data_IF_958868794417
#
_entry.id   IF_958868794417
#
_cell.length_a   1.000
_cell.length_b   1.000
_cell.length_c   1.000
_cell.angle_alpha   90.00
_cell.angle_beta   90.00
_cell.angle_gamma   90.00
#
_symmetry.space_group_name_H-M   'P 1'
#
loop_
_entity.id
_entity.type
_entity.pdbx_description
1 polymer ?
#
# COMPACT_ATOMS: atom_id res chain seq x y z
N UNK A 1 9.15 -11.35 -0.32
CA UNK A 1 9.26 -10.39 0.80
C UNK A 1 7.49 -10.04 1.26
N UNK A 2 7.12 -9.88 2.43
CA UNK A 2 6.36 -9.62 3.09
C UNK A 2 6.26 -7.77 3.56
N UNK A 3 5.15 -7.57 4.16
CA UNK A 3 5.03 -6.60 5.40
C UNK A 3 3.59 -7.36 5.98
N UNK A 4 4.15 -6.36 7.40
CA UNK A 4 3.49 -7.02 8.22
C UNK A 4 2.93 -5.51 8.75
N UNK A 5 1.51 -5.39 8.55
CA UNK A 5 1.21 -3.97 9.17
C UNK A 5 0.44 -4.34 10.61
N UNK A 6 0.67 -3.77 11.44
CA UNK A 6 0.22 -3.53 12.38
C UNK A 6 -0.60 -2.73 12.99
N UNK A 7 -1.73 -3.08 13.42
CA UNK A 7 -2.95 -2.21 13.98
C UNK A 7 -3.66 -2.38 15.55
N UNK A 8 -4.49 -1.75 15.19
CA UNK A 8 -5.59 -1.43 16.86
C UNK A 8 -5.70 -3.05 16.56
N UNK A 9 -6.42 -3.58 15.91
CA UNK A 9 -7.31 -4.46 15.51
C UNK A 9 -6.84 -6.30 15.24
N UNK A 10 -5.06 -5.95 15.02
CA UNK A 10 -4.14 -6.94 15.00
C UNK A 10 -2.98 -6.84 14.09
N UNK A 11 -2.64 -7.43 13.56
CA UNK A 11 -1.47 -7.65 12.56
C UNK A 11 -2.24 -8.07 11.02
N UNK A 12 -1.93 -7.56 9.82
CA UNK A 12 -2.60 -7.83 8.70
C UNK A 12 -1.09 -8.25 7.70
N UNK A 13 -0.91 -9.45 7.57
CA UNK A 13 0.25 -9.91 6.69
C UNK A 13 0.08 -9.98 5.25
N UNK A 14 0.99 -9.51 4.48
CA UNK A 14 0.68 -9.00 3.05
C UNK A 14 1.88 -9.56 2.51
N UNK A 15 1.87 -10.46 1.16
CA UNK A 15 2.82 -11.12 0.54
C UNK A 15 3.18 -9.42 -0.52
N UNK A 16 4.25 -9.15 -0.77
CA UNK A 16 4.54 -7.92 -2.03
C UNK A 16 5.30 -8.43 -3.20
N UNK A 17 4.66 -8.40 -4.31
CA UNK A 17 4.88 -8.22 -5.57
C UNK A 17 6.15 -7.48 -6.35
N UNK A 18 7.43 -7.65 -5.42
CA UNK A 18 8.38 -7.00 -6.40
C UNK A 18 8.64 -7.28 -7.41
N UNK A 19 8.81 -8.79 -7.91
CA UNK A 19 9.04 -8.86 -9.37
C UNK A 19 7.93 -8.44 -10.29
N UNK A 20 6.76 -8.22 -10.45
CA UNK A 20 5.96 -7.83 -10.87
C UNK A 20 5.81 -6.29 -11.10
N UNK A 21 6.09 -5.28 -10.03
CA UNK A 21 5.62 -4.10 -9.93
C UNK A 21 7.17 -3.74 -8.82
N UNK A 22 8.07 -3.37 -9.30
CA UNK A 22 9.41 -3.17 -8.23
C UNK A 22 9.03 -1.83 -7.87
N UNK A 23 8.44 -0.72 -8.63
CA UNK A 23 8.52 0.72 -8.49
C UNK A 23 7.50 0.68 -7.74
N UNK A 24 6.52 0.60 -7.48
CA UNK A 24 5.15 0.52 -6.14
C UNK A 24 5.54 0.01 -5.39
N UNK A 25 6.20 -1.39 -4.91
CA UNK A 25 6.91 -2.33 -4.31
C UNK A 25 8.38 -1.42 -3.41
N UNK A 26 9.19 -1.09 -3.95
CA UNK A 26 10.47 0.30 -3.71
C UNK A 26 9.63 1.14 -2.82
N UNK A 27 8.77 2.15 -3.58
CA UNK A 27 8.12 3.12 -3.00
C UNK A 27 7.36 2.62 -1.25
N UNK A 28 6.64 1.80 -1.34
CA UNK A 28 5.96 1.51 -0.60
C UNK A 28 6.99 1.06 1.10
N UNK A 29 8.32 -0.01 0.91
CA UNK A 29 9.01 -0.34 1.48
C UNK A 29 10.41 0.87 1.78
N UNK A 30 10.13 1.71 0.97
CA UNK A 30 10.88 2.78 1.71
C UNK A 30 10.37 3.75 2.76
N UNK A 31 8.94 3.84 2.52
CA UNK A 31 8.24 4.88 2.84
C UNK A 31 7.88 4.23 4.73
N UNK A 32 7.79 2.71 4.71
CA UNK A 32 7.69 2.17 5.48
C UNK A 32 8.59 2.14 6.91
N UNK A 33 9.74 1.74 6.13
CA UNK A 33 10.95 1.79 6.77
C UNK A 33 11.65 3.12 7.29
N UNK A 34 10.55 4.05 7.03
CA UNK A 34 11.47 5.23 7.45
C UNK A 34 10.09 5.77 8.45
N UNK A 35 9.37 5.15 8.55
CA UNK A 35 8.19 5.11 9.84
C UNK A 35 7.08 5.97 9.57
N UNK A 36 6.87 5.99 8.02
CA UNK A 36 6.14 7.56 7.33
C UNK A 36 4.64 6.83 8.09
N UNK A 37 4.29 5.79 7.78
CA UNK A 37 3.27 4.80 8.12
C UNK A 37 2.35 4.42 9.45
N UNK A 38 3.34 5.26 10.28
CA UNK A 38 2.96 5.23 11.58
C UNK A 38 1.68 5.78 12.47
N UNK A 39 1.16 5.40 13.20
CA UNK A 39 0.32 6.17 13.48
C UNK A 39 -0.90 6.92 12.54
N UNK A 40 -0.86 6.24 11.30
CA UNK A 40 -1.69 6.61 10.47
C UNK A 40 -2.85 6.13 10.15
N UNK A 41 -3.93 6.87 10.25
CA UNK A 41 -5.58 6.40 10.60
C UNK A 41 -5.64 5.81 9.11
N UNK A 42 -7.16 4.54 8.95
CA UNK A 42 -7.68 3.93 7.96
C UNK A 42 -8.78 4.99 7.72
N UNK A 43 -8.80 6.24 7.35
CA UNK A 43 -9.55 7.35 7.22
C UNK A 43 -10.51 7.12 6.25
N UNK A 44 -11.11 5.98 5.39
CA UNK A 44 -11.50 5.86 4.37
C UNK A 44 -11.81 4.21 4.48
N UNK A 45 -13.04 3.60 5.29
CA UNK A 45 -13.29 2.26 4.95
C UNK A 45 -14.84 2.17 4.82
N UNK A 46 -15.18 1.09 4.06
CA UNK A 46 -16.54 1.02 3.20
C UNK A 46 -16.92 -0.19 3.21
N UNK A 47 -17.76 -0.88 4.10
CA UNK A 47 -18.13 -2.00 4.20
C UNK A 47 -18.40 -2.80 2.60
N UNK A 48 -17.74 -3.86 3.01
CA UNK A 48 -17.83 -4.73 1.37
C UNK A 48 -17.05 -4.26 0.09
N UNK A 49 -16.33 -3.18 1.15
CA UNK A 49 -15.39 -2.75 -0.49
C UNK A 49 -14.08 -2.89 -0.24
N UNK A 50 -13.48 -1.85 0.43
CA UNK A 50 -12.21 -2.20 1.22
C UNK A 50 -11.90 -1.02 2.28
N UNK A 51 -10.50 -1.04 2.58
CA UNK A 51 -10.07 -0.58 3.71
C UNK A 51 -9.30 0.29 3.37
N UNK A 52 -8.91 1.47 3.70
CA UNK A 52 -7.88 2.90 2.67
C UNK A 52 -7.16 3.52 4.08
N UNK A 53 -5.79 3.86 3.74
CA UNK A 53 -5.39 4.37 4.70
C UNK A 53 -3.36 5.24 4.11
N UNK A 54 -2.46 5.75 4.75
CA UNK A 54 -1.75 5.77 4.19
C UNK A 54 -1.48 7.97 4.22
N UNK A 55 -2.41 8.25 3.98
CA UNK A 55 -2.60 10.05 3.83
C UNK A 55 -1.75 10.27 4.99
N UNK A 56 -1.09 11.49 5.45
CA UNK A 56 -0.40 11.67 6.25
C UNK A 56 -1.08 12.55 7.28
N UNK A 57 -2.03 13.05 6.58
CA UNK A 57 -3.12 14.18 7.01
C UNK A 57 -4.55 13.66 7.64
N UNK A 58 -4.60 12.21 7.43
CA UNK A 58 -5.59 11.61 7.50
C UNK A 58 -7.14 11.87 6.93
N UNK A 59 -7.13 12.62 5.81
CA UNK A 59 -8.13 13.71 4.92
C UNK A 59 -8.41 12.83 3.70
N UNK A 60 -7.14 12.17 3.24
CA UNK A 60 -7.33 11.61 1.89
C UNK A 60 -6.62 12.50 0.84
N UNK A 61 -6.30 14.00 0.95
CA UNK A 61 -5.80 14.84 0.68
C UNK A 61 -4.46 14.92 0.16
N UNK A 62 -3.61 14.35 1.68
CA UNK A 62 -2.27 14.14 1.84
C UNK A 62 -1.46 13.14 1.03
N UNK A 63 0.08 13.44 0.74
CA UNK A 63 0.87 12.60 0.48
C UNK A 63 2.36 12.92 0.67
N UNK A 64 2.87 11.94 -0.20
CA UNK A 64 4.56 12.27 0.20
C UNK A 64 5.48 13.50 -0.44
N UNK A 65 4.96 14.61 -1.16
CA UNK A 65 5.13 15.24 -2.16
C UNK A 65 5.61 14.63 -3.20
N UNK A 66 5.56 13.72 -3.87
CA UNK A 66 5.51 13.32 -5.04
C UNK A 66 5.10 12.12 -5.90
N UNK A 67 4.87 12.43 -6.97
CA UNK A 67 3.71 11.16 -7.65
C UNK A 67 4.81 10.27 -8.38
N UNK A 68 4.27 8.73 -8.83
CA UNK A 68 4.87 7.84 -9.71
C UNK A 68 4.05 7.46 -10.46
N UNK A 69 4.46 6.32 -11.68
CA UNK A 69 3.94 5.91 -12.69
C UNK A 69 3.08 4.65 -12.29
N UNK A 70 1.76 3.80 -12.71
CA UNK A 70 1.31 3.05 -12.81
C UNK A 70 2.21 2.29 -12.97
N UNK A 71 2.22 0.91 -12.29
CA UNK A 71 2.92 -0.36 -13.04
C UNK A 71 1.30 -1.23 -13.26
N UNK A 72 1.10 -1.58 -14.04
CA UNK A 72 -0.03 -2.77 -14.17
C UNK A 72 0.76 -4.28 -14.83
N UNK A 73 0.23 -5.07 -14.34
CA UNK A 73 1.02 -6.49 -14.53
C UNK A 73 -0.79 -7.25 -15.25
N UNK A 74 -0.16 -8.35 -16.36
CA UNK A 74 -1.59 -8.82 -16.79
C UNK A 74 -2.10 -10.07 -15.88
N UNK A 75 -1.11 -10.31 -14.84
CA UNK A 75 -1.61 -11.49 -14.07
C UNK A 75 -1.84 -11.03 -13.03
N UNK A 76 -1.90 -9.78 -12.60
CA UNK A 76 -2.61 -8.80 -11.10
C UNK A 76 -4.10 -8.35 -11.46
N UNK A 77 -4.49 -9.01 -10.67
CA UNK A 77 -6.52 -8.50 -10.72
C UNK A 77 -6.72 -8.45 -9.76
N UNK A 78 -7.70 -7.18 -9.22
CA UNK A 78 -8.86 -7.31 -8.27
C UNK A 78 -9.80 -8.34 -7.96
N UNK A 79 -9.05 -9.02 -8.49
CA UNK A 79 -10.11 -10.62 -8.13
C UNK A 79 -10.67 -11.85 -7.23
N UNK A 80 -10.51 -11.19 -5.58
CA UNK A 80 -10.30 -11.73 -4.61
C UNK A 80 -10.29 -10.79 -3.19
N UNK A 81 -11.08 -11.25 -2.14
CA UNK A 81 -10.53 -10.75 -1.10
C UNK A 81 -9.00 -10.26 -1.00
N UNK A 82 -8.59 -9.57 0.06
CA UNK A 82 -7.43 -8.71 0.56
C UNK A 82 -6.32 -8.92 -0.53
N UNK A 83 -6.48 -8.05 -1.87
CA UNK A 83 -5.96 -7.44 -2.47
C UNK A 83 -5.16 -5.93 -2.22
N UNK A 84 -3.73 -5.55 -2.05
CA UNK A 84 -2.90 -4.91 -1.74
C UNK A 84 -3.11 -3.62 -3.11
N UNK A 85 -3.21 -3.09 -3.65
CA UNK A 85 -3.39 -1.58 -4.79
C UNK A 85 -3.26 0.03 -3.99
N UNK A 86 -2.68 0.27 -4.79
CA UNK A 86 -2.59 1.66 -4.71
C UNK A 86 -3.86 2.79 -4.54
N UNK A 87 -4.19 3.47 -4.18
CA UNK A 87 -5.13 4.35 -4.43
C UNK A 87 -4.30 5.49 -5.11
N UNK A 88 -5.20 6.27 -5.96
CA UNK A 88 -4.69 7.46 -7.47
C UNK A 88 -5.98 8.78 -7.40
N UNK A 89 -5.20 9.54 -7.64
CA UNK A 89 -6.36 11.27 -8.63
C UNK A 89 -6.42 10.61 -9.79
N UNK A 90 -5.52 9.31 -10.30
CA UNK A 90 -5.99 9.38 -12.14
C UNK A 90 -4.90 8.69 -12.23
N UNK A 91 -4.27 8.77 -13.64
CA UNK A 91 -3.36 7.95 -13.87
C UNK A 91 -1.94 8.57 -13.92
N UNK A 92 -0.92 8.19 -13.21
CA UNK A 92 0.27 8.27 -12.64
C UNK A 92 0.39 9.54 -11.55
N UNK A 93 -0.86 9.22 -10.63
CA UNK A 93 -0.65 9.82 -9.08
C UNK A 93 -0.36 8.99 -7.97
N UNK A 94 0.53 8.35 -8.32
CA UNK A 94 0.28 7.39 -6.88
C UNK A 94 1.83 8.07 -6.00
N UNK A 95 1.59 7.81 -4.73
CA UNK A 95 1.48 8.44 -3.21
C UNK A 95 2.04 7.59 -2.52
N UNK A 96 1.34 7.71 -1.50
CA UNK A 96 1.52 6.91 0.10
C UNK A 96 -0.04 6.09 0.29
N UNK A 97 -1.15 6.42 -0.08
CA UNK A 97 -2.15 5.94 0.25
C UNK A 97 -1.88 5.18 -0.60
N UNK A 98 -2.72 3.57 -0.18
CA UNK A 98 -3.17 2.32 -0.50
C UNK A 98 -4.24 1.69 0.42
N UNK A 99 -4.98 0.77 -0.63
CA UNK A 99 -6.39 -0.04 0.32
C UNK A 99 -5.96 -1.41 -0.10
N UNK A 100 -6.84 -1.86 1.08
CA UNK A 100 -7.00 -3.23 1.02
C UNK A 100 -8.36 -4.14 0.25
N UNK A 101 -9.02 -4.83 -0.18
CA UNK A 101 -10.15 -4.97 -0.60
C UNK A 101 -11.11 -6.09 0.60
N UNK A 102 -12.30 -5.93 0.53
CA UNK A 102 -13.20 -7.12 1.37
C UNK A 102 -13.50 -8.01 0.47
N UNK A 103 -13.20 -7.39 -0.80
CA UNK A 103 -14.02 -8.69 -1.84
C UNK A 103 -13.16 -8.20 -2.88
N UNK A 104 -13.82 -8.94 -4.42
CA UNK A 104 -13.27 -8.62 -5.52
C UNK A 104 -13.75 -7.32 -5.79
N UNK A 105 -13.19 -7.10 -6.69
CA UNK A 105 -13.32 -4.97 -6.75
C UNK A 105 -12.84 -5.35 -8.83
N UNK A 106 -12.94 -5.67 -9.81
CA UNK A 106 -13.22 -6.38 -10.84
C UNK A 106 -13.04 -4.92 -12.02
N UNK A 107 -13.42 -4.08 -11.67
CA UNK A 107 -13.76 -2.30 -12.40
C UNK A 107 -12.55 -1.96 -11.86
N UNK A 108 -12.08 -2.19 -10.78
CA UNK A 108 -10.59 -0.98 -10.31
C UNK A 108 -9.37 -1.99 -11.46
N UNK A 109 -9.45 -3.37 -12.16
CA UNK A 109 -8.09 -3.21 -12.87
C UNK A 109 -7.81 -2.06 -13.93
N UNK A 110 -6.50 -2.13 -14.19
CA UNK A 110 -5.58 -1.34 -14.84
C UNK A 110 -6.30 0.06 -14.36
N UNK A 111 -6.79 -0.04 -13.15
CA UNK A 111 -6.62 1.87 -12.53
C UNK A 111 -6.07 1.59 -12.01
N UNK A 112 -5.89 1.33 -10.75
CA UNK A 112 -4.93 0.73 -9.71
C UNK A 112 -3.85 -0.47 -9.89
N UNK A 113 -2.38 0.30 -9.14
CA UNK A 113 -1.05 -0.59 -9.21
C UNK A 113 -1.61 -1.69 -8.22
N UNK A 114 -1.89 -2.97 -8.43
CA UNK A 114 -1.91 -4.07 -7.16
C UNK A 114 -0.35 -4.38 -6.89
N UNK A 115 0.50 -4.51 -5.94
CA UNK A 115 1.31 -4.56 -5.34
C UNK A 115 1.46 -5.82 -4.24
N UNK A 116 0.60 -6.31 -3.67
CA UNK A 116 0.16 -7.19 -2.62
C UNK A 116 -0.79 -7.88 -2.42
N UNK A 117 -1.20 -9.00 -2.10
CA UNK A 117 -1.88 -10.02 -1.14
C UNK A 117 -1.86 -10.43 -0.23
N UNK A 118 -2.97 -10.51 0.79
CA UNK A 118 -3.15 -11.11 2.04
C UNK A 118 -2.07 -12.16 2.24
N UNK A 119 -2.02 -13.01 3.14
CA UNK A 119 -1.01 -14.09 3.22
C UNK A 119 -2.22 -15.09 2.78
N UNK A 120 -2.80 -15.00 4.46
CA UNK A 120 -3.93 -15.93 4.55
C UNK A 120 -5.03 -15.90 5.32
N UNK A 121 -6.19 -16.41 5.50
CA UNK A 121 -7.42 -16.13 6.15
C UNK A 121 -7.59 -14.95 7.19
N UNK A 122 -6.48 -15.38 8.42
CA UNK A 122 -6.73 -14.71 9.50
C UNK A 122 -6.73 -13.40 9.34
N UNK A 123 -5.21 -13.17 8.20
CA UNK A 123 -4.98 -11.78 8.03
C UNK A 123 -6.12 -11.01 7.22
N UNK A 124 -7.15 -11.48 6.41
CA UNK A 124 -8.51 -11.14 5.91
C UNK A 124 -9.15 -10.88 7.13
N UNK A 125 -9.32 -11.48 8.01
CA UNK A 125 -10.12 -11.16 9.11
C UNK A 125 -10.04 -10.20 9.85
N UNK A 126 -8.26 -9.82 9.66
CA UNK A 126 -8.20 -8.38 10.49
C UNK A 126 -8.50 -7.55 9.35
N UNK A 127 -8.22 -7.75 8.24
CA UNK A 127 -9.03 -6.26 7.39
C UNK A 127 -10.25 -6.09 7.12
N UNK A 128 -10.93 -7.25 7.42
CA UNK A 128 -12.56 -7.61 7.75
C UNK A 128 -13.44 -6.63 8.70
N UNK A 129 -12.01 -6.46 9.91
CA UNK A 129 -12.24 -6.03 11.30
C UNK A 129 -11.93 -4.47 11.14
N UNK A 130 -11.24 -3.82 10.70
CA UNK A 130 -10.95 -2.50 10.88
C UNK A 130 -12.43 -1.96 10.59
N UNK A 131 -12.44 -0.38 11.03
CA UNK A 131 -13.30 0.40 10.99
C UNK A 131 -12.54 1.75 10.66
N UNK A 132 -13.53 2.37 10.54
CA UNK A 132 -13.15 3.66 10.15
C UNK A 132 -12.46 4.63 11.39
N UNK A 133 -11.26 5.25 11.24
CA UNK A 133 -10.46 5.91 11.94
C UNK A 133 -9.23 4.93 13.25
N UNK A 134 -9.88 3.34 12.58
CA UNK A 134 -8.30 2.66 13.47
C UNK A 134 -6.87 2.87 12.72
N UNK A 135 -6.18 2.90 13.72
CA UNK A 135 -4.67 3.25 13.04
C UNK A 135 -3.34 1.80 12.80
N UNK A 136 -2.82 2.72 11.67
CA UNK A 136 -1.22 2.06 11.85
C UNK A 136 -0.69 1.80 12.72
N UNK A 137 -0.13 1.29 13.92
CA UNK A 137 0.89 1.50 14.67
C UNK A 137 2.14 1.29 13.93
N UNK A 138 2.69 0.46 13.09
CA UNK A 138 3.74 0.54 12.14
C UNK A 138 3.96 -0.28 11.67
N UNK A 139 4.70 -0.35 10.20
CA UNK A 139 4.65 -1.35 9.26
C UNK A 139 6.24 -1.81 9.21
N UNK A 140 6.03 -3.70 9.04
CA UNK A 140 7.57 -3.79 9.49
C UNK A 140 7.44 -4.80 7.96
N UNK A 141 8.85 -4.43 7.63
CA UNK A 141 9.14 -5.00 6.32
C UNK A 141 9.83 -6.48 6.08
N UNK A 142 9.56 -7.50 5.86
CA UNK A 142 10.23 -9.35 5.82
C UNK A 142 10.97 -9.12 4.56
N UNK A 143 12.05 -8.60 4.34
CA UNK A 143 12.88 -9.33 3.37
C UNK A 143 13.63 -8.15 2.68
N UNK A 144 14.68 -8.04 1.35
CA UNK A 144 15.24 -6.99 0.92
C UNK A 144 14.90 -6.56 -0.24
N UNK A 145 15.18 -5.31 -0.86
CA UNK A 145 14.97 -5.06 -2.37
C UNK A 145 15.92 -5.62 -2.84
N UNK A 146 15.77 -6.09 -3.79
CA UNK A 146 17.01 -6.12 -5.29
C UNK A 146 17.53 -5.20 -5.47
N UNK A 147 18.98 -5.27 -5.21
CA UNK A 147 19.86 -3.94 -6.08
C UNK A 147 19.42 -3.69 -7.70
N UNK A 148 18.62 -2.40 -7.68
CA UNK A 148 18.33 -1.76 -8.80
C UNK A 148 18.82 -0.56 -9.31
N UNK A 149 19.80 0.09 -9.99
CA UNK A 149 20.14 1.15 -10.09
C UNK A 149 19.61 2.63 -10.42
N UNK A 150 17.85 2.05 -11.32
CA UNK A 150 17.01 3.05 -11.78
C UNK A 150 16.04 3.46 -10.41
N UNK A 151 16.08 2.49 -9.31
CA UNK A 151 14.75 2.48 -8.50
C UNK A 151 15.86 2.94 -7.61
N UNK A 152 17.26 2.65 -7.27
CA UNK A 152 17.90 3.45 -6.42
C UNK A 152 17.50 4.80 -6.47
N UNK A 153 17.67 4.92 -7.73
CA UNK A 153 17.51 6.89 -8.15
C UNK A 153 16.71 7.52 -7.44
N UNK A 154 15.63 6.62 -7.79
CA UNK A 154 13.75 7.05 -7.74
C UNK A 154 14.08 7.51 -6.22
N UNK A 155 14.54 5.97 -5.55
CA UNK A 155 14.11 6.31 -4.05
C UNK A 155 15.17 7.58 -3.04
N UNK A 156 16.10 7.86 -3.65
CA UNK A 156 17.05 8.53 -3.23
C UNK A 156 16.09 9.93 -3.86
N UNK A 157 15.53 10.47 -4.96
CA UNK A 157 15.34 11.56 -5.14
C UNK A 157 14.01 11.47 -4.28
N UNK A 158 13.21 10.44 -4.17
CA UNK A 158 11.95 10.83 -3.30
C UNK A 158 12.46 10.96 -1.48
N UNK A 159 13.87 10.16 -1.29
CA UNK A 159 14.19 10.67 -0.07
C UNK A 159 14.45 12.37 0.45
N UNK A 160 15.16 12.74 -0.93
CA UNK A 160 15.37 13.98 -1.29
C UNK A 160 13.68 15.09 -0.82
N UNK A 161 12.94 14.78 -1.25
CA UNK A 161 11.42 15.03 -0.85
C UNK A 161 11.41 15.13 0.26
N UNK A 162 11.19 13.85 0.94
CA UNK A 162 10.83 13.60 2.32
C UNK A 162 11.46 14.53 3.20
N UNK A 163 12.40 13.99 3.04
CA UNK A 163 13.60 15.52 3.73
C UNK A 163 13.49 16.73 4.07
N UNK A 164 12.70 17.28 3.49
CA UNK A 164 12.65 18.62 3.49
C UNK A 164 11.93 19.66 4.41
#
# INVERSE_FOLDING_TARGET
MEAHIKTNKGTIKLNLFYDQVPLTVSNFVNLANRGYYNNLKFHRVIDDFMIQTGCPLGTGTGGPGYDFEDEFHDSLKHDKPGVLSMANAGPGTNGSQFFITHVETPWLDNNHSIFGQVIDDEDQDVVNSISQNDIIEEISIIGELTQNNEINQRISDWNKILDR
#
